data_IF_410431435249
#
_entry.id   IF_410431435249
#
_cell.length_a   1.000
_cell.length_b   1.000
_cell.length_c   1.000
_cell.angle_alpha   90.00
_cell.angle_beta   90.00
_cell.angle_gamma   90.00
#
_symmetry.space_group_name_H-M   'P 1'
#
loop_
_entity.id
_entity.type
_entity.pdbx_description
1 polymer ?
#
# COMPACT_ATOMS: atom_id res chain seq x y z
N UNK A 1 -23.18 9.52 15.67
CA UNK A 1 -21.91 8.32 16.05
C UNK A 1 -20.68 8.03 15.48
N UNK A 2 -19.92 8.24 16.11
CA UNK A 2 -18.58 8.43 15.19
C UNK A 2 -17.84 6.70 15.05
N UNK A 3 -17.48 6.58 13.74
CA UNK A 3 -16.76 5.39 13.63
C UNK A 3 -15.26 5.37 14.02
N UNK A 4 -15.12 5.54 15.06
CA UNK A 4 -13.24 5.21 14.95
C UNK A 4 -12.57 4.01 14.07
N UNK A 5 -12.37 3.93 12.61
CA UNK A 5 -11.59 2.95 12.40
C UNK A 5 -9.99 2.71 12.76
N UNK A 6 -9.83 2.00 13.69
CA UNK A 6 -9.11 1.71 14.08
C UNK A 6 -8.06 0.91 13.10
N UNK A 7 -7.01 0.91 12.03
CA UNK A 7 -6.05 0.62 11.50
C UNK A 7 -5.24 -0.08 11.73
N UNK A 8 -4.99 -1.40 12.44
CA UNK A 8 -4.01 -1.67 13.28
C UNK A 8 -2.97 -2.13 12.19
N UNK A 9 -1.93 -1.21 11.72
CA UNK A 9 -0.88 -1.75 10.65
C UNK A 9 0.12 -2.80 11.73
N UNK A 10 -0.12 -3.90 11.61
CA UNK A 10 0.72 -4.57 11.94
C UNK A 10 2.06 -5.44 11.27
N UNK A 11 2.68 -4.49 11.41
CA UNK A 11 4.65 -4.61 11.69
C UNK A 11 5.04 -6.12 12.02
N UNK A 12 4.71 -7.46 11.66
CA UNK A 12 5.42 -8.41 12.00
C UNK A 12 4.86 -9.51 10.81
N UNK A 13 6.15 -10.24 10.37
CA UNK A 13 6.59 -11.49 10.06
C UNK A 13 5.95 -12.74 10.75
N UNK A 14 4.96 -13.15 10.29
CA UNK A 14 4.56 -14.79 10.43
C UNK A 14 4.32 -15.28 9.51
N UNK A 15 4.97 -15.98 8.75
CA UNK A 15 4.84 -17.31 7.83
C UNK A 15 4.65 -18.06 8.54
N UNK A 16 3.16 -18.15 8.01
CA UNK A 16 2.34 -19.59 8.34
C UNK A 16 2.21 -20.45 7.46
N UNK A 17 2.75 -21.60 7.60
CA UNK A 17 2.91 -22.70 6.76
C UNK A 17 1.27 -22.90 5.93
N UNK A 18 1.15 -23.17 4.76
CA UNK A 18 0.25 -23.83 4.30
C UNK A 18 -0.31 -25.11 4.88
N UNK A 19 -1.39 -25.24 5.58
CA UNK A 19 -1.39 -26.80 5.14
C UNK A 19 -2.49 -27.26 4.73
N UNK A 20 -2.42 -27.88 3.08
CA UNK A 20 -2.77 -28.53 2.51
C UNK A 20 -4.73 -28.83 2.99
N UNK A 21 -5.51 -28.49 2.27
CA UNK A 21 -7.05 -28.85 2.28
C UNK A 21 -7.68 -28.12 4.01
N UNK A 22 -8.35 -26.88 3.97
CA UNK A 22 -9.03 -26.25 5.00
C UNK A 22 -10.26 -26.12 4.46
N UNK A 23 -11.49 -26.41 4.05
CA UNK A 23 -12.58 -26.10 3.68
C UNK A 23 -12.93 -24.70 4.58
N UNK A 24 -12.85 -23.59 4.03
CA UNK A 24 -13.53 -22.03 4.51
C UNK A 24 -14.64 -22.07 5.40
N UNK A 25 -14.20 -23.51 6.75
CA UNK A 25 -15.37 -23.04 7.77
C UNK A 25 -15.53 -21.59 8.68
N UNK A 26 -16.75 -21.43 8.21
CA UNK A 26 -17.01 -19.94 8.66
C UNK A 26 -16.79 -20.25 10.27
N UNK A 27 -15.61 -19.78 10.57
CA UNK A 27 -15.26 -19.53 11.84
C UNK A 27 -16.25 -18.62 12.60
N UNK A 28 -17.00 -18.97 13.22
CA UNK A 28 -18.04 -18.65 14.08
C UNK A 28 -17.40 -17.60 14.93
N UNK A 29 -16.90 -16.11 15.09
CA UNK A 29 -16.43 -15.21 15.47
C UNK A 29 -17.45 -15.10 16.74
N UNK A 30 -17.15 -15.37 18.11
CA UNK A 30 -17.72 -15.12 19.31
C UNK A 30 -17.65 -13.89 19.51
N UNK A 31 -18.47 -12.75 18.61
CA UNK A 31 -18.38 -11.42 19.11
C UNK A 31 -19.20 -10.88 20.48
N UNK A 32 -19.29 -11.82 21.62
CA UNK A 32 -19.81 -11.57 22.75
C UNK A 32 -19.15 -10.17 23.73
N UNK A 33 -18.54 -9.97 23.21
CA UNK A 33 -18.32 -8.64 23.07
C UNK A 33 -19.06 -7.55 22.20
N UNK A 34 -20.46 -6.69 22.68
CA UNK A 34 -20.84 -5.89 21.97
C UNK A 34 -20.56 -4.72 21.57
N UNK A 35 -18.99 -4.22 21.63
CA UNK A 35 -18.05 -3.54 21.09
C UNK A 35 -17.60 -3.93 19.50
N UNK A 36 -17.79 -5.07 19.11
CA UNK A 36 -17.02 -6.04 17.85
C UNK A 36 -18.01 -6.12 16.53
N UNK A 37 -18.23 -5.65 15.45
CA UNK A 37 -19.50 -6.02 14.87
C UNK A 37 -18.65 -6.53 13.26
N UNK A 38 -18.68 -7.32 12.73
CA UNK A 38 -18.50 -7.54 11.05
C UNK A 38 -19.41 -6.88 10.33
N UNK A 39 -18.49 -6.15 9.65
CA UNK A 39 -18.21 -4.90 8.88
C UNK A 39 -18.49 -5.57 7.46
N UNK A 40 -17.79 -5.81 7.03
CA UNK A 40 -17.33 -6.42 5.80
C UNK A 40 -16.14 -7.45 5.33
N UNK A 41 -15.79 -8.32 4.31
CA UNK A 41 -14.78 -8.00 3.71
C UNK A 41 -13.66 -6.95 3.20
N UNK A 42 -12.51 -7.29 2.69
CA UNK A 42 -11.87 -6.31 1.81
C UNK A 42 -11.62 -6.90 0.62
N UNK A 43 -11.98 -7.85 0.31
CA UNK A 43 -11.63 -8.77 -1.02
C UNK A 43 -10.29 -8.90 -1.26
N UNK A 44 -9.71 -8.17 -0.65
CA UNK A 44 -8.40 -8.17 -0.71
C UNK A 44 -7.14 -8.04 0.51
N UNK A 45 -6.34 -9.16 0.44
CA UNK A 45 -5.71 -9.17 2.11
C UNK A 45 -5.32 -7.40 2.26
N UNK A 46 -5.59 -6.95 3.18
CA UNK A 46 -5.15 -5.53 3.98
C UNK A 46 -4.14 -5.31 4.59
N UNK A 47 -3.19 -4.97 3.61
CA UNK A 47 -1.77 -4.89 3.85
C UNK A 47 -2.19 -2.61 4.32
N UNK A 48 -2.61 -2.67 3.22
CA UNK A 48 -2.56 -1.12 3.20
C UNK A 48 -3.83 -0.62 3.34
N UNK A 49 -4.16 0.26 4.07
CA UNK A 49 -5.89 0.56 4.45
C UNK A 49 -5.99 2.56 4.14
N UNK A 50 -6.81 2.92 3.81
CA UNK A 50 -7.15 4.45 3.83
C UNK A 50 -8.46 4.62 3.78
N UNK A 51 -8.79 5.69 4.33
CA UNK A 51 -10.19 6.19 3.98
C UNK A 51 -10.09 7.41 3.17
N UNK A 52 -10.91 7.10 1.94
CA UNK A 52 -10.55 8.21 0.53
C UNK A 52 -11.78 9.25 1.05
N UNK A 53 -11.52 10.64 1.02
CA UNK A 53 -12.03 11.33 1.16
C UNK A 53 -12.48 12.11 -0.45
N UNK A 54 -14.05 12.75 -0.43
CA UNK A 54 -14.76 12.84 1.00
C UNK A 54 -15.72 12.02 1.15
N UNK A 55 -15.68 11.05 0.24
CA UNK A 55 -16.89 9.97 0.03
C UNK A 55 -16.85 9.28 1.60
N UNK A 56 -15.86 8.60 1.66
CA UNK A 56 -15.65 7.79 3.13
C UNK A 56 -15.70 6.05 2.84
N UNK A 57 -15.19 6.09 1.40
CA UNK A 57 -14.92 4.82 0.90
C UNK A 57 -13.63 4.68 1.54
N UNK A 58 -13.40 3.34 1.45
CA UNK A 58 -11.96 2.42 2.49
C UNK A 58 -11.44 1.83 0.66
N UNK A 59 -9.67 2.42 0.38
CA UNK A 59 -8.94 1.80 -0.07
C UNK A 59 -8.16 0.62 0.48
N UNK A 60 -8.29 -0.38 0.25
CA UNK A 60 -7.58 -1.89 0.36
C UNK A 60 -6.42 -1.98 -0.58
N UNK A 61 -5.08 -1.92 -0.61
CA UNK A 61 -3.93 -2.84 -1.38
C UNK A 61 -2.94 -3.41 -0.75
N UNK A 62 -2.36 -4.34 -1.47
CA UNK A 62 -1.74 -5.58 -1.35
C UNK A 62 -0.57 -5.80 -2.02
N UNK A 63 -0.12 -6.85 -1.93
CA UNK A 63 1.19 -7.02 -2.77
C UNK A 63 0.21 -8.40 -4.27
N UNK A 64 1.51 -8.36 -4.93
CA UNK A 64 1.06 -9.71 -6.06
C UNK A 64 1.14 -10.88 -5.31
N UNK A 65 -0.14 -11.48 -5.18
CA UNK A 65 -0.47 -13.09 -4.98
C UNK A 65 -1.26 -13.69 -5.25
N UNK A 66 -1.74 -15.11 -5.08
CA UNK A 66 -2.62 -15.53 -5.62
C UNK A 66 -3.90 -16.19 -4.89
N UNK A 67 -4.37 -15.50 -3.99
CA UNK A 67 -5.38 -15.68 -2.68
C UNK A 67 -6.13 -14.87 -2.41
N UNK A 68 -6.22 -13.72 -3.53
CA UNK A 68 -7.25 -12.55 -2.71
C UNK A 68 -8.70 -13.14 -3.22
N UNK A 69 -9.75 -13.03 -2.59
CA UNK A 69 -11.34 -12.84 -3.11
C UNK A 69 -11.45 -12.45 -4.20
N UNK A 70 -11.04 -11.50 -4.46
CA UNK A 70 -11.60 -10.53 -6.31
C UNK A 70 -10.61 -11.05 -7.38
N UNK A 71 -11.21 -10.80 -8.54
CA UNK A 71 -10.35 -11.24 -9.58
C UNK A 71 -11.04 -9.68 -10.56
N UNK A 72 -10.38 -9.32 -11.09
CA UNK A 72 -9.58 -8.42 -12.46
C UNK A 72 -10.75 -9.06 -13.46
N UNK A 73 -10.96 -8.38 -14.23
CA UNK A 73 -12.13 -8.44 -15.74
C UNK A 73 -10.90 -9.67 -16.47
N UNK A 74 -9.56 -9.21 -16.82
CA UNK A 74 -8.52 -10.28 -17.22
C UNK A 74 -8.66 -11.52 -16.34
N UNK A 75 -9.11 -12.05 -15.76
CA UNK A 75 -9.11 -13.33 -14.68
C UNK A 75 -7.74 -13.37 -13.88
N UNK A 76 -7.23 -11.95 -13.75
CA UNK A 76 -6.30 -12.06 -12.80
C UNK A 76 -6.68 -11.58 -11.34
N UNK A 77 -5.74 -11.86 -10.51
CA UNK A 77 -6.15 -11.34 -8.82
C UNK A 77 -6.37 -9.96 -8.72
N UNK A 78 -6.82 -9.22 -8.05
CA UNK A 78 -7.04 -8.06 -7.30
C UNK A 78 -5.93 -7.88 -6.30
N UNK A 79 -5.40 -7.23 -6.74
CA UNK A 79 -4.26 -6.67 -5.83
C UNK A 79 -4.60 -5.17 -4.36
N UNK A 80 -5.69 -4.80 -5.39
CA UNK A 80 -6.58 -3.92 -4.86
C UNK A 80 -7.75 -3.61 -4.76
N UNK A 81 -8.52 -2.92 -3.69
CA UNK A 81 -9.81 -3.27 -3.92
C UNK A 81 -10.42 -2.10 -2.88
N UNK A 82 -11.57 -1.20 -3.75
CA UNK A 82 -12.20 0.00 -3.24
C UNK A 82 -13.55 -1.06 -2.43
N UNK A 83 -13.69 -0.29 -1.25
CA UNK A 83 -14.63 -0.81 -0.29
C UNK A 83 -16.21 0.17 0.15
N UNK A 84 -16.74 0.12 -0.31
CA UNK A 84 -18.13 1.21 0.30
C UNK A 84 -18.67 0.64 1.44
N UNK A 85 -18.36 1.62 3.27
CA UNK A 85 -19.05 1.11 3.94
C UNK A 85 -20.60 1.23 3.84
N UNK A 86 -21.57 2.17 2.90
CA UNK A 86 -22.82 2.45 3.19
C UNK A 86 -23.13 0.94 2.47
N UNK A 87 -22.66 0.63 0.99
CA UNK A 87 -23.78 -0.50 0.67
C UNK A 87 -22.94 -1.93 0.57
N UNK A 88 -21.85 -1.74 1.57
CA UNK A 88 -20.55 -3.48 1.52
C UNK A 88 -20.21 -3.58 0.31
N UNK A 89 -20.20 -3.09 -0.93
CA UNK A 89 -20.16 -3.65 -2.37
C UNK A 89 -18.23 -3.35 -2.11
N UNK A 90 -17.48 -4.28 -2.97
CA UNK A 90 -16.39 -4.33 -2.83
C UNK A 90 -16.27 -4.23 -4.77
N UNK A 91 -15.53 -3.21 -5.17
CA UNK A 91 -15.15 -3.29 -6.59
C UNK A 91 -13.02 -3.01 -6.37
N UNK A 92 -12.93 -4.52 -7.30
CA UNK A 92 -11.05 -4.77 -7.49
C UNK A 92 -10.86 -3.80 -8.35
N UNK A 93 -9.64 -3.59 -7.63
CA UNK A 93 -8.78 -1.97 -8.74
C UNK A 93 -7.61 -2.46 -9.38
N UNK A 94 -7.37 -2.32 -10.50
CA UNK A 94 -6.07 -3.21 -11.05
C UNK A 94 -4.66 -2.47 -10.61
N UNK A 95 -3.80 -2.58 -10.13
CA UNK A 95 -2.54 -1.51 -9.95
C UNK A 95 -1.41 -2.02 -11.26
N UNK A 96 -0.70 -1.07 -11.60
CA UNK A 96 0.40 -1.19 -12.38
C UNK A 96 2.18 -1.74 -11.88
N UNK A 97 2.11 -1.46 -10.96
CA UNK A 97 3.58 -1.71 -10.33
C UNK A 97 3.13 -2.55 -9.16
N UNK A 98 4.04 -3.29 -8.24
CA UNK A 98 4.11 -4.45 -6.70
C UNK A 98 4.19 -3.23 -5.58
N UNK A 99 2.63 -2.85 -4.86
CA UNK A 99 2.96 -2.09 -4.01
C UNK A 99 3.34 -3.05 -2.74
N UNK A 100 3.81 -3.79 -2.37
CA UNK A 100 4.34 -4.42 -1.34
C UNK A 100 5.15 -3.75 -0.41
N UNK A 101 4.51 -3.41 0.94
CA UNK A 101 5.01 -2.69 1.21
C UNK A 101 5.88 -1.17 1.26
N UNK A 102 4.69 -0.67 0.41
CA UNK A 102 4.87 0.77 0.08
C UNK A 102 4.57 1.93 0.95
N UNK A 103 5.13 3.09 1.10
CA UNK A 103 4.95 4.38 2.07
C UNK A 103 3.60 4.63 1.18
N UNK A 104 3.07 5.55 2.01
CA UNK A 104 2.07 6.94 1.70
C UNK A 104 1.24 7.47 2.39
N UNK A 105 0.52 8.81 2.01
CA UNK A 105 0.20 9.62 2.55
C UNK A 105 -0.96 10.33 1.43
N UNK A 106 -1.22 11.59 1.81
CA UNK A 106 -2.18 12.48 1.00
C UNK A 106 -1.89 13.98 0.97
N UNK A 107 -2.14 13.72 -0.54
CA UNK A 107 -1.21 15.04 -1.10
C UNK A 107 -2.25 16.23 -0.63
N UNK A 108 -2.24 17.52 -0.78
CA UNK A 108 -2.69 18.67 -0.36
C UNK A 108 -3.85 18.66 -0.89
N UNK A 109 -4.60 18.16 -2.09
CA UNK A 109 -5.56 17.68 -3.09
C UNK A 109 -6.66 16.72 -2.75
N UNK A 110 -6.28 16.09 -1.52
CA UNK A 110 -6.85 14.91 -1.15
C UNK A 110 -6.91 13.63 -1.71
N UNK A 111 -5.67 13.13 -2.90
CA UNK A 111 -5.90 11.95 -3.38
C UNK A 111 -4.58 11.87 -2.87
N UNK A 112 -4.95 10.33 -2.52
CA UNK A 112 -4.11 9.04 -1.85
C UNK A 112 -2.37 9.14 -2.80
N UNK A 113 -0.94 9.10 -2.45
CA UNK A 113 -0.29 8.50 -3.00
C UNK A 113 0.20 7.84 -2.54
N UNK A 114 0.76 6.50 -3.25
CA UNK A 114 1.77 5.30 -2.40
C UNK A 114 3.25 5.50 -3.34
N UNK A 115 4.46 5.30 -2.20
CA UNK A 115 5.57 5.57 -2.73
C UNK A 115 6.68 4.35 -2.92
N UNK A 116 7.01 3.84 -3.61
CA UNK A 116 7.87 2.50 -3.39
C UNK A 116 7.23 1.65 -3.42
N UNK A 117 7.34 -0.03 -2.70
CA UNK A 117 7.22 -1.23 -3.28
C UNK A 117 8.32 -1.72 -2.81
N UNK A 118 7.60 -3.60 -3.44
CA UNK A 118 8.70 -4.21 -4.18
C UNK A 118 8.87 -4.24 -5.86
N UNK A 119 9.43 -5.85 -5.96
CA UNK A 119 10.53 -6.08 -7.02
C UNK A 119 8.66 -6.75 -7.82
N UNK A 120 8.98 -7.07 -9.37
CA UNK A 120 7.72 -7.93 -9.83
C UNK A 120 8.14 -9.15 -9.09
N UNK A 121 6.44 -10.05 -9.63
CA UNK A 121 6.74 -11.57 -9.22
C UNK A 121 5.80 -11.91 -10.82
N UNK A 122 6.77 -11.78 -11.79
CA UNK A 122 6.46 -12.14 -13.12
C UNK A 122 6.18 -13.68 -13.05
N UNK A 123 6.34 -14.46 -12.29
CA UNK A 123 6.05 -15.99 -12.48
C UNK A 123 4.84 -15.97 -12.05
N UNK A 124 4.27 -14.91 -11.29
CA UNK A 124 2.58 -14.78 -10.44
C UNK A 124 2.38 -14.41 -11.92
N UNK A 125 2.11 -13.14 -11.96
CA UNK A 125 1.18 -11.97 -12.55
C UNK A 125 2.50 -11.18 -13.37
N UNK A 126 2.93 -11.73 -14.67
CA UNK A 126 3.43 -10.89 -15.17
C UNK A 126 3.17 -9.09 -16.11
N UNK A 127 1.61 -8.98 -15.65
CA UNK A 127 1.61 -7.80 -15.57
C UNK A 127 1.71 -6.81 -14.98
N UNK A 128 2.00 -7.02 -13.47
CA UNK A 128 2.43 -6.19 -12.59
C UNK A 128 4.18 -5.68 -12.89
N UNK A 129 4.53 -4.52 -12.89
CA UNK A 129 5.79 -4.23 -12.75
C UNK A 129 6.36 -3.93 -11.44
N UNK A 130 7.96 -3.03 -11.57
CA UNK A 130 8.63 -3.56 -10.72
C UNK A 130 8.50 -1.75 -10.05
N UNK A 131 7.94 -2.10 -8.81
CA UNK A 131 7.31 -1.25 -7.38
C UNK A 131 8.25 -0.21 -6.73
N UNK A 132 9.77 -0.47 -6.54
CA UNK A 132 10.86 -0.25 -5.80
C UNK A 132 10.46 1.50 -5.81
N UNK A 133 10.35 1.78 -7.12
CA UNK A 133 10.40 3.51 -7.38
C UNK A 133 9.32 3.89 -7.68
N UNK A 134 8.30 3.35 -7.66
CA UNK A 134 6.72 3.73 -8.48
C UNK A 134 6.24 4.09 -7.99
N UNK A 135 5.42 5.35 -8.36
CA UNK A 135 4.79 6.05 -7.40
C UNK A 135 2.83 5.95 -7.77
N UNK A 136 1.94 5.56 -7.38
CA UNK A 136 0.80 5.86 -7.59
C UNK A 136 0.09 6.29 -6.87
N UNK A 137 -1.20 7.07 -7.97
CA UNK A 137 -2.14 7.95 -7.01
C UNK A 137 -3.19 7.55 -7.23
N UNK A 138 -4.29 7.39 -5.99
CA UNK A 138 -5.87 7.22 -6.21
C UNK A 138 -6.21 8.62 -7.17
N UNK A 139 -7.19 8.36 -7.60
CA UNK A 139 -7.67 9.44 -8.67
C UNK A 139 -9.51 9.01 -8.54
N UNK A 140 -9.90 10.15 -8.06
CA UNK A 140 -11.81 10.19 -8.24
C UNK A 140 -12.30 10.62 -9.60
N UNK A 141 -13.15 10.31 -10.58
CA UNK A 141 -13.45 10.83 -11.69
C UNK A 141 -15.26 10.56 -11.65
N UNK A 142 -15.80 11.46 -10.79
CA UNK A 142 -17.46 11.25 -10.51
C UNK A 142 -17.78 10.28 -9.49
N UNK A 143 -16.90 10.15 -8.44
CA UNK A 143 -17.13 8.83 -7.66
C UNK A 143 -16.42 7.42 -7.71
N UNK A 144 -15.75 7.32 -9.26
CA UNK A 144 -15.17 6.11 -9.27
C UNK A 144 -13.69 6.04 -9.39
N UNK A 145 -13.01 5.39 -8.52
CA UNK A 145 -11.64 5.25 -8.31
C UNK A 145 -10.76 4.22 -8.65
N UNK A 146 -9.70 4.92 -9.39
CA UNK A 146 -8.73 4.60 -10.05
C UNK A 146 -7.67 4.43 -10.11
N UNK A 147 -6.73 3.25 -10.20
CA UNK A 147 -5.23 3.77 -9.50
C UNK A 147 -4.75 4.31 -10.65
N UNK A 148 -3.57 5.37 -10.28
CA UNK A 148 -2.85 6.18 -12.03
C UNK A 148 -1.44 6.26 -11.50
N UNK A 149 -0.73 5.33 -12.65
CA UNK A 149 1.04 5.40 -12.49
C UNK A 149 1.24 5.95 -13.92
N UNK A 150 1.71 7.08 -14.17
CA UNK A 150 1.87 8.00 -15.23
C UNK A 150 3.49 8.05 -15.68
N UNK A 151 4.45 6.74 -14.94
CA UNK A 151 5.28 6.61 -14.93
C UNK A 151 6.20 7.66 -14.40
N UNK A 152 5.73 8.48 -13.19
CA UNK A 152 6.99 8.99 -12.27
C UNK A 152 7.58 8.02 -11.59
N UNK A 153 8.78 8.43 -10.94
CA UNK A 153 9.48 7.91 -10.09
C UNK A 153 9.90 8.11 -9.18
N UNK A 154 10.21 7.91 -7.96
CA UNK A 154 11.53 8.32 -6.79
C UNK A 154 12.69 8.47 -7.28
N UNK A 155 13.74 9.55 -6.79
CA UNK A 155 14.80 9.38 -6.67
C UNK A 155 15.29 8.12 -6.75
N UNK A 156 15.05 7.37 -5.74
CA UNK A 156 15.93 6.23 -5.50
C UNK A 156 14.73 5.35 -4.63
N UNK A 157 15.45 3.73 -5.08
CA UNK A 157 14.20 2.59 -4.71
C UNK A 157 14.43 2.86 -3.48
N UNK A 158 13.01 2.22 -3.11
CA UNK A 158 12.25 2.36 -1.67
C UNK A 158 11.41 1.01 -1.61
N UNK A 159 11.96 0.29 -0.38
CA UNK A 159 11.00 -0.69 -0.17
C UNK A 159 11.02 -0.51 1.98
N UNK A 160 9.39 -0.72 2.29
CA UNK A 160 9.21 0.55 3.70
C UNK A 160 9.90 1.37 3.72
N UNK A 161 9.31 2.63 2.61
CA UNK A 161 9.60 3.79 2.56
C UNK A 161 8.66 4.99 3.97
N UNK A 162 8.85 5.77 4.61
CA UNK A 162 8.10 6.44 5.09
C UNK A 162 7.88 7.78 4.38
N UNK A 163 6.19 8.22 4.47
CA UNK A 163 6.37 9.69 3.76
C UNK A 163 4.70 10.08 4.78
N UNK A 164 5.34 11.63 4.43
CA UNK A 164 4.91 12.96 5.00
C UNK A 164 4.63 13.59 4.40
N UNK A 165 3.10 14.08 4.24
CA UNK A 165 3.02 15.85 3.60
C UNK A 165 3.21 16.53 4.80
N UNK A 166 3.86 17.50 4.18
CA UNK A 166 4.61 18.92 5.29
C UNK A 166 3.40 20.21 5.04
N UNK A 167 3.73 21.19 6.00
CA UNK A 167 3.24 22.05 6.14
C UNK A 167 2.76 22.83 4.76
N UNK A 168 3.88 22.97 4.18
CA UNK A 168 3.97 23.73 2.96
C UNK A 168 3.18 22.82 1.60
N UNK A 169 2.77 21.53 1.71
CA UNK A 169 2.03 20.46 0.85
C UNK A 169 2.71 19.34 0.45
N UNK A 170 4.30 19.86 0.17
CA UNK A 170 5.11 18.66 -0.54
C UNK A 170 5.84 17.80 0.33
N UNK A 171 5.40 16.50 0.11
CA UNK A 171 6.00 15.13 0.51
C UNK A 171 7.16 15.11 0.62
N UNK A 172 7.72 14.99 2.18
CA UNK A 172 8.93 14.05 2.74
C UNK A 172 8.73 12.74 2.57
N UNK A 173 9.55 12.50 1.69
CA UNK A 173 10.07 10.42 1.40
C UNK A 173 11.08 9.99 2.20
N UNK A 174 11.91 9.63 2.82
CA UNK A 174 12.75 8.63 4.02
C UNK A 174 12.72 7.60 4.25
N UNK A 175 13.94 7.09 4.03
CA UNK A 175 14.54 5.38 4.74
C UNK A 175 14.23 4.91 3.23
N UNK A 176 13.82 3.31 3.94
CA UNK A 176 13.62 2.15 3.07
C UNK A 176 14.70 1.65 2.65
N UNK A 177 14.43 0.70 1.99
CA UNK A 177 15.81 -0.81 1.50
C UNK A 177 15.50 -0.57 -0.23
N UNK A 178 16.46 -0.64 -0.66
CA UNK A 178 16.67 -0.34 -2.39
C UNK A 178 16.33 -2.06 -3.04
N UNK A 179 16.19 -3.03 -1.96
CA UNK A 179 15.08 -3.68 -2.58
C UNK A 179 14.53 -4.71 -1.55
N UNK A 180 13.86 -5.64 -1.78
CA UNK A 180 13.07 -7.16 -0.67
C UNK A 180 14.15 -8.15 -0.28
N UNK A 181 15.50 -7.72 -0.21
CA UNK A 181 16.10 -8.89 0.18
C UNK A 181 16.22 -8.42 2.09
N UNK A 182 17.23 -9.17 3.09
CA UNK A 182 17.84 -8.94 3.78
C UNK A 182 18.03 -7.61 4.90
N UNK A 183 17.11 -7.08 5.93
CA UNK A 183 17.54 -5.66 6.53
C UNK A 183 18.70 -5.36 6.92
N UNK A 184 19.38 -6.73 7.23
CA UNK A 184 20.82 -6.92 8.23
C UNK A 184 21.82 -6.65 6.87
N UNK A 185 21.78 -6.73 5.61
CA UNK A 185 22.27 -6.21 4.42
C UNK A 185 22.68 -4.70 4.19
N UNK A 186 23.36 -4.10 4.94
CA UNK A 186 24.23 -2.85 5.00
C UNK A 186 23.81 -2.18 3.50
N UNK A 187 24.25 -2.85 2.52
CA UNK A 187 24.15 -2.37 1.11
C UNK A 187 23.02 -2.14 0.48
N UNK A 188 21.81 -2.73 1.19
CA UNK A 188 20.14 -2.58 0.46
C UNK A 188 19.96 -1.39 1.85
N UNK A 189 20.18 -0.74 2.68
CA UNK A 189 20.19 0.24 3.27
C UNK A 189 19.76 1.83 2.68
N UNK A 190 18.64 2.58 2.13
CA UNK A 190 18.55 4.19 1.76
C UNK A 190 18.79 5.03 2.63
N UNK A 191 19.33 5.10 3.36
CA UNK A 191 20.14 6.46 4.30
C UNK A 191 19.39 7.68 3.44
N UNK A 192 18.60 7.73 2.74
CA UNK A 192 18.21 9.39 1.96
C UNK A 192 17.01 9.32 2.27
N UNK A 193 16.52 10.58 2.10
CA UNK A 193 15.35 11.54 1.62
C UNK A 193 15.00 12.05 0.64
N UNK A 194 14.23 12.49 -0.18
CA UNK A 194 13.75 13.14 -1.21
C UNK A 194 12.15 13.92 -0.52
N UNK A 195 12.43 15.04 -1.56
CA UNK A 195 11.23 15.58 -1.52
C UNK A 195 10.46 15.70 -3.15
N UNK A 196 8.90 15.05 -2.57
CA UNK A 196 7.84 15.50 -4.05
C UNK A 196 7.17 16.86 -3.89
N UNK A 197 6.98 17.68 -5.23
CA UNK A 197 6.37 18.46 -5.04
C UNK A 197 4.67 18.28 -4.62
N UNK A 198 3.78 19.23 -4.27
CA UNK A 198 2.28 19.39 -4.38
C UNK A 198 1.64 18.46 -5.84
N UNK A 199 1.96 17.73 -6.20
CA UNK A 199 1.40 17.17 -7.36
C UNK A 199 1.91 15.37 -6.95
N UNK A 200 2.89 15.46 -5.61
CA UNK A 200 3.85 13.94 -5.77
C UNK A 200 4.71 13.62 -6.59
N UNK A 201 5.40 14.42 -7.57
CA UNK A 201 6.02 14.66 -8.30
C UNK A 201 7.29 14.86 -7.58
N UNK A 202 8.59 13.32 -8.17
CA UNK A 202 10.02 13.85 -7.67
C UNK A 202 10.66 14.93 -8.29
N UNK A 203 11.50 15.71 -7.52
CA UNK A 203 12.51 16.16 -8.89
C UNK A 203 13.76 15.40 -9.09
N UNK A 204 13.72 14.03 -8.36
CA UNK A 204 15.08 13.93 -8.86
C UNK A 204 16.70 13.35 -7.53
N UNK A 205 15.96 14.40 -6.79
CA UNK A 205 17.08 14.58 -5.39
C UNK A 205 17.07 13.76 -4.40
N UNK A 206 18.06 12.96 -4.40
CA UNK A 206 18.15 12.02 -3.14
C UNK A 206 19.27 12.06 -2.27
N UNK A 207 18.66 12.87 -1.25
CA UNK A 207 19.62 13.84 -0.32
C UNK A 207 20.08 12.19 1.15
N UNK A 208 21.25 12.09 1.22
CA UNK A 208 21.61 11.76 2.49
C UNK A 208 21.26 12.13 3.71
N UNK A 209 20.51 12.01 5.04
CA UNK A 209 20.16 11.91 6.08
C UNK A 209 21.22 11.22 7.00
N UNK A 210 21.55 12.70 8.17
CA UNK A 210 23.20 12.17 8.64
C UNK A 210 22.47 10.72 9.92
N UNK A 211 21.10 10.76 10.24
CA UNK A 211 20.64 10.15 11.53
C UNK A 211 20.39 8.75 11.05
N UNK A 212 20.19 8.80 9.52
CA UNK A 212 19.83 7.50 8.88
C UNK A 212 21.20 6.59 8.65
N UNK A 213 21.68 7.51 7.94
CA UNK A 213 23.29 7.10 7.42
C UNK A 213 24.10 6.05 8.64
N UNK A 214 24.19 7.29 10.18
CA UNK A 214 24.86 6.80 11.27
C UNK A 214 23.79 5.35 12.09
N UNK A 215 22.76 5.00 11.35
CA UNK A 215 21.69 4.42 12.62
C UNK A 215 21.77 2.98 12.02
N UNK A 216 21.48 3.00 10.30
CA UNK A 216 21.31 1.70 9.75
C UNK A 216 22.48 0.84 9.59
N UNK A 217 21.63 -0.32 9.15
CA UNK A 217 20.62 -1.39 9.51
C UNK A 217 20.00 -1.32 11.11
N UNK A 218 18.40 -1.27 11.36
CA UNK A 218 18.59 -1.49 12.57
C UNK A 218 17.86 -3.09 13.04
#
# INVERSE_FOLDING_TARGET
MEFLLKVFVCCSFLLFRVFTHAELDEQQVNLSCDYFKLAGSSGVPAMHAAVLPPDGKVIFLDKVEDYSELQLPNNRYAYSSLYDPSTHELTPLPVTTNPFCCGGTFLPDGRLVTLGGNGPLLWLDPTVEDGFDAIRYIESHGGEYEWKEPGHKLASKRWYASAQTMADGRIFVAAGSLNGLSPTNFSNNNPTYEMLDVSGISQGDNIPMKILVENQPY
#
